data_IF_135494253846
#
_entry.id   IF_135494253846
#
_cell.length_a   1.000
_cell.length_b   1.000
_cell.length_c   1.000
_cell.angle_alpha   90.00
_cell.angle_beta   90.00
_cell.angle_gamma   90.00
#
_symmetry.space_group_name_H-M   'P 1'
#
loop_
_entity.id
_entity.type
_entity.pdbx_description
1 polymer ?
#
# COMPACT_ATOMS: atom_id res chain seq x y z
N UNK A 1 -49.40 -5.79 -8.28
CA UNK A 1 -48.59 -6.24 -7.03
C UNK A 1 -47.37 -5.44 -7.13
N UNK A 2 -47.09 -4.10 -6.18
CA UNK A 2 -46.17 -3.64 -5.98
C UNK A 2 -45.13 -3.91 -5.49
N UNK A 3 -43.60 -4.28 -5.96
CA UNK A 3 -42.55 -4.53 -5.68
C UNK A 3 -42.15 -3.56 -4.99
N UNK A 4 -42.00 -3.54 -3.40
CA UNK A 4 -41.67 -2.35 -2.61
C UNK A 4 -40.04 -2.76 -2.57
N UNK A 5 -39.49 -1.67 -2.67
CA UNK A 5 -37.97 -1.35 -2.55
C UNK A 5 -37.17 -1.20 -1.70
N UNK A 6 -37.77 -1.99 -0.48
CA UNK A 6 -37.56 -1.35 0.82
C UNK A 6 -36.27 -2.39 1.62
N UNK A 7 -35.89 -3.42 0.75
CA UNK A 7 -34.66 -4.68 1.19
C UNK A 7 -33.60 -4.35 1.17
N UNK A 8 -33.22 -3.51 0.10
CA UNK A 8 -31.41 -3.25 -0.31
C UNK A 8 -30.59 -2.22 0.78
N UNK A 9 -31.25 -2.69 1.72
CA UNK A 9 -30.11 -2.31 2.73
C UNK A 9 -28.82 -3.11 3.54
N UNK A 10 -27.56 -2.16 2.80
CA UNK A 10 -26.40 -2.96 2.52
C UNK A 10 -26.24 -3.13 4.13
N UNK A 11 -26.39 -4.48 4.85
CA UNK A 11 -25.62 -4.75 5.65
C UNK A 11 -24.56 -4.60 5.63
N UNK A 12 -23.31 -3.73 6.71
CA UNK A 12 -22.25 -3.18 6.79
C UNK A 12 -21.93 -4.42 7.21
N UNK A 13 -21.13 -5.75 7.22
CA UNK A 13 -20.51 -6.23 8.09
C UNK A 13 -19.38 -6.19 8.85
N UNK A 14 -19.16 -6.24 10.01
CA UNK A 14 -17.99 -5.37 11.18
C UNK A 14 -16.61 -5.70 10.16
N UNK A 15 -16.36 -7.23 9.55
CA UNK A 15 -15.36 -7.80 8.87
C UNK A 15 -15.06 -6.78 7.81
N UNK A 16 -15.53 -6.05 6.99
CA UNK A 16 -15.79 -5.25 5.74
C UNK A 16 -14.70 -4.10 6.51
N UNK A 17 -14.75 -3.75 7.49
CA UNK A 17 -14.62 -2.31 8.03
C UNK A 17 -13.00 -2.44 8.91
N UNK A 18 -12.90 -3.92 9.64
CA UNK A 18 -12.08 -4.63 9.89
C UNK A 18 -10.81 -4.65 8.55
N UNK A 19 -11.28 -4.71 7.35
CA UNK A 19 -10.47 -5.63 6.45
C UNK A 19 -10.02 -4.13 5.88
N UNK A 20 -10.74 -2.82 5.93
CA UNK A 20 -10.29 -2.21 5.30
C UNK A 20 -9.13 -1.19 6.31
N UNK A 21 -9.78 -1.20 7.37
CA UNK A 21 -8.75 -0.72 8.22
C UNK A 21 -7.51 -1.39 7.99
N UNK A 22 -7.67 -2.79 8.05
CA UNK A 22 -6.27 -3.23 8.14
C UNK A 22 -5.34 -2.91 6.84
N UNK A 23 -5.75 -2.88 5.58
CA UNK A 23 -5.78 -2.45 4.48
C UNK A 23 -5.31 -1.00 4.36
N UNK A 24 -5.77 -0.33 5.32
CA UNK A 24 -5.53 0.91 5.32
C UNK A 24 -3.53 1.29 5.84
N UNK A 25 -3.72 0.05 6.95
CA UNK A 25 -2.55 0.05 7.62
C UNK A 25 -1.35 -0.27 7.16
N UNK A 26 -1.25 -1.31 6.36
CA UNK A 26 -0.41 -1.91 5.11
C UNK A 26 0.06 -0.96 4.39
N UNK A 27 -1.12 -0.38 3.82
CA UNK A 27 -0.36 1.28 2.70
C UNK A 27 0.29 2.06 3.06
N UNK A 28 -0.17 2.39 4.65
CA UNK A 28 0.35 3.20 5.37
C UNK A 28 1.69 3.18 5.36
N UNK A 29 2.08 1.36 6.24
CA UNK A 29 3.58 0.94 6.57
C UNK A 29 4.37 0.94 5.14
N UNK A 30 3.91 0.54 3.78
CA UNK A 30 4.22 0.36 2.54
C UNK A 30 5.08 2.13 2.29
N UNK A 31 4.08 2.87 2.53
CA UNK A 31 4.41 4.28 2.40
C UNK A 31 5.85 4.51 3.61
N UNK A 32 5.92 4.69 4.62
CA UNK A 32 6.65 4.58 5.29
C UNK A 32 7.85 4.03 5.02
N UNK A 33 7.69 2.94 4.84
CA UNK A 33 9.27 1.38 4.28
C UNK A 33 9.57 2.22 2.86
N UNK A 34 9.07 3.05 2.04
CA UNK A 34 8.97 4.12 1.15
C UNK A 34 10.12 5.06 1.56
N UNK A 35 9.63 5.24 2.08
CA UNK A 35 10.28 7.16 2.22
C UNK A 35 11.75 6.57 3.56
N UNK A 36 11.82 5.59 4.42
CA UNK A 36 12.62 5.14 4.95
C UNK A 36 13.97 4.08 4.02
N UNK A 37 13.35 3.94 3.08
CA UNK A 37 14.19 3.13 2.00
C UNK A 37 14.67 4.44 1.00
N UNK A 38 14.33 5.03 0.72
CA UNK A 38 14.13 6.76 -0.10
C UNK A 38 15.05 7.45 0.80
N UNK A 39 15.82 7.55 1.89
CA UNK A 39 16.62 8.54 2.93
C UNK A 39 17.73 8.16 3.56
N UNK A 40 17.30 6.36 3.68
CA UNK A 40 18.40 5.80 4.28
C UNK A 40 19.76 6.07 3.80
N UNK A 41 20.92 6.48 4.30
CA UNK A 41 22.13 6.72 3.68
C UNK A 41 22.72 5.50 4.14
N UNK A 42 22.35 4.67 5.36
CA UNK A 42 23.05 3.35 5.53
C UNK A 42 22.63 1.75 4.56
N UNK A 43 21.39 2.05 4.17
CA UNK A 43 21.05 1.41 2.99
C UNK A 43 22.03 1.55 1.80
N UNK A 44 22.45 2.75 1.31
CA UNK A 44 23.22 3.14 0.33
C UNK A 44 24.62 3.28 0.52
N UNK A 45 24.88 3.36 1.53
CA UNK A 45 26.43 2.38 1.99
C UNK A 45 26.53 1.02 1.37
N UNK A 46 25.40 1.00 2.38
CA UNK A 46 25.59 -1.10 2.34
C UNK A 46 25.59 -1.35 0.73
N UNK A 47 24.90 -1.07 -0.07
CA UNK A 47 24.75 -1.25 -1.39
C UNK A 47 26.31 -0.94 -2.20
N UNK A 48 27.16 0.06 -2.00
CA UNK A 48 28.48 0.59 -2.25
C UNK A 48 29.38 -0.21 -2.01
N UNK A 49 29.31 -1.10 -0.08
CA UNK A 49 30.26 -2.10 -0.12
C UNK A 49 29.75 -3.32 -0.63
N UNK A 50 28.58 -3.51 -0.82
CA UNK A 50 28.72 -4.49 -1.59
C UNK A 50 29.49 -4.92 -3.18
N UNK A 51 28.81 -3.55 -3.79
CA UNK A 51 29.60 -3.36 -5.07
C UNK A 51 31.16 -3.04 -5.00
N UNK A 52 31.49 -2.23 -4.51
CA UNK A 52 32.87 -2.42 -4.15
C UNK A 52 33.65 -3.87 -3.96
N UNK A 53 32.80 -4.81 -2.84
CA UNK A 53 33.53 -6.23 -2.58
C UNK A 53 32.95 -7.33 -4.43
N UNK A 54 32.37 -6.75 -4.58
CA UNK A 54 31.48 -8.02 -5.81
C UNK A 54 30.38 -7.31 -7.01
N UNK A 55 31.12 -6.39 -7.88
CA UNK A 55 30.20 -5.86 -8.55
C UNK A 55 29.02 -6.40 -9.21
N UNK A 56 28.82 -7.53 -9.79
CA UNK A 56 27.84 -8.21 -10.28
C UNK A 56 26.54 -8.74 -9.12
N UNK A 57 27.05 -8.92 -8.08
CA UNK A 57 26.03 -8.87 -6.69
C UNK A 57 25.93 -7.41 -5.84
N UNK A 58 26.36 -6.60 -6.28
CA UNK A 58 25.95 -5.35 -5.68
C UNK A 58 25.39 -4.62 -7.09
N UNK A 59 25.26 -4.64 -8.17
CA UNK A 59 24.93 -4.63 -9.51
C UNK A 59 23.37 -5.07 -8.71
N UNK A 60 23.10 -6.62 -8.81
CA UNK A 60 21.76 -7.49 -8.29
C UNK A 60 21.27 -6.74 -7.13
N UNK A 61 21.70 -6.35 -6.46
CA UNK A 61 20.72 -5.83 -4.65
C UNK A 61 20.40 -4.44 -5.18
N UNK A 62 21.26 -3.96 -5.71
CA UNK A 62 20.72 -2.39 -6.37
C UNK A 62 19.15 -2.37 -7.41
N UNK A 63 19.49 -3.37 -7.78
CA UNK A 63 18.30 -3.38 -9.08
C UNK A 63 17.01 -4.21 -7.77
N UNK A 64 17.13 -5.06 -7.44
CA UNK A 64 16.26 -5.63 -5.95
C UNK A 64 15.73 -4.13 -5.44
N UNK A 65 16.55 -3.45 -4.40
CA UNK A 65 16.43 -2.18 -4.06
C UNK A 65 15.37 -1.25 -4.77
N UNK A 66 15.79 -0.98 -5.97
CA UNK A 66 15.07 -0.21 -6.75
C UNK A 66 14.04 -0.73 -7.04
N UNK A 67 13.41 -1.77 -6.85
CA UNK A 67 12.14 -3.16 -7.33
C UNK A 67 11.54 -2.54 -6.11
N UNK A 68 11.48 -2.75 -4.60
CA UNK A 68 11.35 -2.62 -3.62
C UNK A 68 10.81 -1.60 -3.22
N UNK A 69 11.55 -0.57 -3.54
CA UNK A 69 11.14 0.86 -3.53
C UNK A 69 10.37 1.65 -4.23
N UNK A 70 10.00 0.94 -5.34
CA UNK A 70 9.10 1.10 -6.61
C UNK A 70 7.79 0.61 -5.64
N UNK A 71 7.83 -1.22 -5.63
CA UNK A 71 6.47 -1.75 -4.94
C UNK A 71 5.96 -0.82 -3.77
N UNK A 72 7.00 -0.19 -2.96
CA UNK A 72 6.11 0.19 -1.54
C UNK A 72 5.92 1.56 -1.82
N UNK A 73 6.15 2.00 -3.08
CA UNK A 73 5.33 3.53 -3.38
C UNK A 73 3.92 3.23 -3.83
N UNK A 74 4.02 2.84 -4.67
CA UNK A 74 2.95 1.91 -5.53
C UNK A 74 1.41 1.10 -4.49
N UNK A 75 2.50 0.34 -3.65
CA UNK A 75 0.59 -0.13 -2.62
C UNK A 75 0.94 0.89 -1.24
N UNK A 76 2.00 1.84 -1.07
CA UNK A 76 1.69 3.00 -0.04
C UNK A 76 0.74 3.81 -0.65
N UNK A 77 0.46 4.08 -2.30
CA UNK A 77 -0.53 5.14 -2.49
C UNK A 77 -1.73 4.10 -2.90
N UNK A 78 -1.55 3.07 -3.80
CA UNK A 78 -2.70 2.63 -4.38
C UNK A 78 -3.50 2.06 -2.82
N UNK A 79 -3.46 1.80 -2.32
CA UNK A 79 -4.43 0.88 -0.94
C UNK A 79 -4.76 2.22 -0.11
N UNK A 80 -4.43 3.01 0.41
CA UNK A 80 -5.23 4.16 0.81
C UNK A 80 -5.80 4.68 -0.16
N UNK A 81 -5.66 5.04 -1.13
CA UNK A 81 -6.21 5.08 -2.53
C UNK A 81 -7.87 4.54 -2.52
N UNK A 82 -7.37 3.45 -2.98
CA UNK A 82 -8.82 2.45 -2.79
C UNK A 82 -9.75 2.39 -1.44
N UNK A 83 -9.14 2.51 -0.73
CA UNK A 83 -10.14 2.25 0.95
C UNK A 83 -10.30 3.96 0.75
N UNK A 84 -9.96 4.71 0.63
CA UNK A 84 -10.64 6.40 0.29
C UNK A 84 -11.98 6.33 -1.13
N UNK A 85 -11.61 5.47 -2.05
CA UNK A 85 -12.33 5.48 -3.00
C UNK A 85 -13.66 4.92 -2.40
N UNK A 86 -13.63 3.60 -1.59
CA UNK A 86 -14.44 2.67 -1.33
C UNK A 86 -15.37 3.23 -0.33
N UNK A 87 -14.87 4.44 0.75
CA UNK A 87 -15.49 5.13 1.96
C UNK A 87 -16.21 5.74 1.28
N UNK A 88 -15.72 6.83 0.28
CA UNK A 88 -17.00 7.81 -0.71
C UNK A 88 -17.51 7.20 -1.77
N UNK A 89 -17.30 5.82 -2.06
CA UNK A 89 -18.63 5.13 -2.52
C UNK A 89 -19.63 4.85 -1.30
N UNK A 90 -19.23 4.61 -0.38
CA UNK A 90 -19.99 4.37 0.57
C UNK A 90 -21.09 5.39 1.21
N UNK A 91 -20.52 6.64 1.22
CA UNK A 91 -20.82 8.09 1.78
C UNK A 91 -22.20 8.14 0.63
N UNK A 92 -21.83 8.46 -0.24
CA UNK A 92 -22.39 8.58 -1.58
C UNK A 92 -23.78 8.13 -2.01
N UNK A 93 -23.75 6.52 -1.55
CA UNK A 93 -24.64 5.77 -1.72
C UNK A 93 -25.79 5.80 -0.79
N UNK A 94 -25.33 6.61 0.54
CA UNK A 94 -26.10 6.27 1.51
C UNK A 94 -26.80 7.84 1.46
N UNK A 95 -26.74 8.84 0.75
CA UNK A 95 -27.01 10.18 0.63
C UNK A 95 -28.28 10.21 -0.12
#
# INVERSE_FOLDING_TARGET
MDLSPESNKKIIHYSDILALTAFLIIGIGFFFLFLHLHHSNEVLEYLNRVNLANSTAGLWLTVIYGIVKLLSVILGLSLPGAVIYKFLQFINTNR
#
